data_IF_136878257777
#
_entry.id   IF_136878257777
#
_cell.length_a   1.000
_cell.length_b   1.000
_cell.length_c   1.000
_cell.angle_alpha   90.00
_cell.angle_beta   90.00
_cell.angle_gamma   90.00
#
_symmetry.space_group_name_H-M   'P 1'
#
loop_
_entity.id
_entity.type
_entity.pdbx_description
1 polymer ?
#
# COMPACT_ATOMS: atom_id res chain seq x y z
N UNK A 1 -10.67 -13.61 -7.22
CA UNK A 1 -10.38 -14.16 -5.83
C UNK A 1 -10.56 -13.02 -4.57
N UNK A 2 -10.49 -12.79 -3.75
CA UNK A 2 -10.66 -12.39 -2.39
C UNK A 2 -9.51 -12.42 -1.70
N UNK A 3 -9.01 -11.19 -1.27
CA UNK A 3 -7.61 -11.03 -0.57
C UNK A 3 -8.00 -10.42 1.00
N UNK A 4 -7.23 -10.51 2.12
CA UNK A 4 -7.45 -10.24 3.44
C UNK A 4 -6.16 -9.28 3.49
N UNK A 5 -6.27 -8.10 4.10
CA UNK A 5 -5.18 -7.36 4.02
C UNK A 5 -5.15 -6.57 5.49
N UNK A 6 -4.02 -6.53 6.36
CA UNK A 6 -3.98 -5.88 7.78
C UNK A 6 -3.26 -4.43 7.40
N UNK A 7 -4.36 -3.19 7.56
CA UNK A 7 -3.37 -1.94 7.79
C UNK A 7 -2.64 -1.62 9.22
N UNK A 8 -1.23 -1.67 9.01
CA UNK A 8 -0.33 -1.37 10.07
C UNK A 8 0.98 -0.34 9.76
N UNK A 9 0.21 0.55 9.29
CA UNK A 9 1.11 1.84 8.88
C UNK A 9 1.07 2.76 10.01
N UNK A 10 0.50 2.39 11.09
CA UNK A 10 0.71 3.65 12.00
C UNK A 10 2.12 4.55 12.30
N UNK A 11 2.82 3.97 11.67
CA UNK A 11 4.72 4.24 12.28
C UNK A 11 5.21 4.04 13.24
N UNK A 12 3.63 3.68 14.57
CA UNK A 12 4.43 3.23 15.72
C UNK A 12 4.15 1.87 15.83
N UNK A 13 5.72 1.41 16.05
CA UNK A 13 5.76 0.06 15.47
C UNK A 13 5.27 -1.18 16.56
N UNK A 14 5.69 -0.53 17.79
CA UNK A 14 5.18 -1.68 19.03
C UNK A 14 2.87 -2.30 18.44
N UNK A 15 2.76 -0.98 17.80
CA UNK A 15 0.91 -1.41 17.76
C UNK A 15 0.86 -2.22 16.19
N UNK A 16 1.75 -1.57 15.40
CA UNK A 16 1.76 -1.58 14.27
C UNK A 16 2.24 -4.01 14.15
N UNK A 17 3.64 -4.03 14.49
CA UNK A 17 3.69 -5.48 15.06
C UNK A 17 2.53 -6.41 15.54
N UNK A 18 1.99 -5.73 16.24
CA UNK A 18 1.11 -6.86 17.44
C UNK A 18 -0.20 -6.66 16.10
N UNK A 19 -0.62 -6.24 15.58
CA UNK A 19 -1.94 -6.17 14.26
C UNK A 19 -1.43 -7.17 13.42
N UNK A 20 0.29 -6.93 12.90
CA UNK A 20 0.62 -7.93 11.90
C UNK A 20 0.85 -9.94 12.64
N UNK A 21 1.05 -9.60 13.87
CA UNK A 21 1.44 -11.12 14.87
C UNK A 21 0.07 -11.89 14.71
N UNK A 22 -1.34 -10.98 15.21
CA UNK A 22 -2.71 -10.96 14.81
C UNK A 22 -3.05 -11.72 13.53
N UNK A 23 -2.78 -10.66 12.54
CA UNK A 23 -2.92 -11.18 11.00
C UNK A 23 -2.21 -12.22 10.11
N UNK A 24 -0.95 -12.92 10.97
CA UNK A 24 -0.33 -14.06 10.82
C UNK A 24 -0.88 -15.30 11.40
N UNK A 25 -1.75 -15.15 12.31
CA UNK A 25 -2.20 -16.47 13.24
C UNK A 25 -3.38 -16.23 12.07
N UNK A 26 -4.29 -15.33 11.57
CA UNK A 26 -5.41 -15.22 11.00
C UNK A 26 -5.66 -15.63 9.64
N UNK A 27 -4.57 -15.88 9.00
CA UNK A 27 -4.57 -16.16 7.79
C UNK A 27 -4.69 -14.67 7.02
N UNK A 28 -4.19 -13.91 6.89
CA UNK A 28 -4.24 -12.82 6.42
C UNK A 28 -3.41 -13.05 5.17
N UNK A 29 -3.80 -12.48 4.11
CA UNK A 29 -2.78 -12.51 2.56
C UNK A 29 -1.62 -11.43 2.95
N UNK A 30 -1.77 -10.41 3.24
CA UNK A 30 -1.64 -9.04 3.01
C UNK A 30 -0.75 -8.40 4.56
N UNK A 31 0.06 -7.72 4.95
CA UNK A 31 0.51 -6.58 5.47
C UNK A 31 0.63 -5.45 5.14
N UNK A 32 -0.21 -4.18 5.12
CA UNK A 32 0.04 -3.10 4.80
C UNK A 32 1.49 -1.97 5.76
N UNK A 33 2.55 -1.89 5.17
CA UNK A 33 3.56 -1.35 6.28
C UNK A 33 3.86 0.20 5.44
N UNK A 34 4.90 0.71 6.60
CA UNK A 34 5.96 1.97 5.80
C UNK A 34 6.82 0.90 5.03
N UNK A 35 7.53 1.70 4.67
CA UNK A 35 8.85 1.38 3.73
C UNK A 35 10.10 0.96 5.07
N UNK A 36 10.19 1.76 6.17
CA UNK A 36 10.79 1.44 6.79
C UNK A 36 10.52 0.43 8.00
N UNK A 37 9.83 -0.35 7.86
CA UNK A 37 9.02 -1.54 8.49
C UNK A 37 9.25 -2.61 8.30
N UNK A 38 9.26 -2.69 6.72
CA UNK A 38 9.66 -4.17 5.54
C UNK A 38 10.64 -5.29 6.61
N UNK A 39 11.91 -4.48 6.69
CA UNK A 39 13.13 -5.04 6.81
C UNK A 39 12.28 -6.19 8.68
N UNK A 40 11.45 -5.40 9.66
CA UNK A 40 11.70 -6.09 10.62
C UNK A 40 10.06 -7.09 10.60
N UNK A 41 9.15 -6.38 9.84
CA UNK A 41 8.05 -7.58 9.36
C UNK A 41 8.53 -8.95 9.18
N UNK A 42 9.65 -8.68 8.10
CA UNK A 42 10.00 -9.97 7.63
C UNK A 42 10.48 -10.94 8.78
N UNK A 43 11.12 -10.72 9.63
CA UNK A 43 11.76 -10.94 11.08
C UNK A 43 10.69 -11.72 11.71
N UNK A 44 9.28 -11.30 11.81
CA UNK A 44 8.15 -11.82 12.60
C UNK A 44 7.62 -13.47 12.01
N UNK A 45 7.78 -13.29 10.52
CA UNK A 45 7.16 -14.71 10.00
C UNK A 45 6.90 -14.57 8.23
N UNK A 46 6.61 -15.18 7.79
CA UNK A 46 5.92 -15.72 6.44
C UNK A 46 4.47 -14.69 6.46
N UNK A 47 4.00 -13.75 5.82
CA UNK A 47 3.23 -12.54 5.01
C UNK A 47 3.78 -12.45 4.12
N UNK A 48 2.71 -11.53 2.79
CA UNK A 48 3.40 -11.04 2.11
C UNK A 48 3.16 -9.26 2.39
N UNK A 49 4.25 -8.96 2.07
CA UNK A 49 4.56 -7.33 2.39
C UNK A 49 3.73 -6.57 1.37
N UNK A 50 2.53 -5.92 1.55
CA UNK A 50 2.37 -4.53 0.98
C UNK A 50 3.20 -3.04 1.10
N UNK A 51 4.02 -2.31 0.64
CA UNK A 51 4.62 -1.10 1.36
C UNK A 51 3.71 0.37 0.64
N UNK A 52 3.60 1.27 1.53
CA UNK A 52 3.61 2.59 1.05
C UNK A 52 5.23 3.12 0.17
N UNK A 53 5.38 3.33 -0.60
CA UNK A 53 6.72 3.71 -1.32
C UNK A 53 6.32 3.94 -2.93
N UNK A 54 7.57 4.65 -3.35
CA UNK A 54 7.65 4.82 -4.95
C UNK A 54 9.29 3.93 -5.42
N UNK A 55 9.97 3.46 -4.72
CA UNK A 55 11.35 3.02 -4.77
C UNK A 55 11.05 1.71 -5.51
N UNK A 56 11.46 1.39 -7.35
CA UNK A 56 11.91 0.47 -7.54
C UNK A 56 12.19 -0.74 -7.34
N UNK A 57 13.24 -0.71 -6.07
CA UNK A 57 14.27 -0.83 -5.62
C UNK A 57 13.81 -1.28 -4.21
N UNK A 58 12.56 -1.49 -3.78
CA UNK A 58 11.75 -1.91 -2.75
C UNK A 58 11.93 -3.61 -2.37
N UNK A 59 11.91 -3.93 -1.23
CA UNK A 59 11.71 -5.50 -1.19
C UNK A 59 10.54 -6.07 -0.97
N UNK A 60 9.59 -4.97 -0.73
CA UNK A 60 8.12 -4.87 -0.78
C UNK A 60 7.54 -6.26 -1.60
N UNK A 61 5.96 -6.99 -1.46
CA UNK A 61 5.98 -8.21 -2.24
C UNK A 61 4.86 -7.58 -3.38
N UNK A 62 4.32 -5.79 -3.00
CA UNK A 62 2.83 -5.43 -3.63
C UNK A 62 3.97 -3.64 -3.21
N UNK A 63 4.17 -2.90 -4.23
CA UNK A 63 4.32 -1.14 -4.00
C UNK A 63 3.09 -0.32 -3.88
N UNK A 64 2.74 -0.03 -2.96
CA UNK A 64 1.73 1.08 -2.55
C UNK A 64 1.44 2.21 -3.00
N UNK A 65 0.67 2.69 -4.40
CA UNK A 65 1.06 4.42 -4.16
C UNK A 65 -0.15 5.37 -4.11
N UNK A 66 -0.19 6.84 -4.00
CA UNK A 66 -1.42 6.84 -3.17
C UNK A 66 -1.53 7.48 -1.63
N UNK A 67 -0.53 6.95 -1.19
CA UNK A 67 -0.31 7.81 0.45
C UNK A 67 0.57 9.13 0.07
N UNK A 68 0.14 9.70 1.16
CA UNK A 68 0.71 11.37 1.20
C UNK A 68 0.81 11.71 -0.48
N UNK A 69 -0.56 11.82 -1.19
CA UNK A 69 -0.36 12.16 -2.33
C UNK A 69 -1.68 12.28 -2.67
N UNK A 70 -2.23 12.44 -4.29
CA UNK A 70 -3.27 12.19 -4.72
C UNK A 70 -4.61 11.09 -4.03
N UNK A 71 -4.07 10.18 -3.86
CA UNK A 71 -4.65 9.07 -3.39
C UNK A 71 -5.48 9.24 -2.25
N UNK A 72 -5.03 10.18 -0.96
CA UNK A 72 -5.08 10.37 0.55
C UNK A 72 -5.63 11.64 0.56
N UNK A 73 -6.00 12.65 -0.54
CA UNK A 73 -6.23 13.45 -0.45
C UNK A 73 -4.94 14.54 -0.10
N UNK A 74 -3.95 14.11 0.29
CA UNK A 74 -2.85 15.00 0.59
C UNK A 74 -2.37 16.46 -0.48
N UNK A 75 -2.76 15.29 -1.70
CA UNK A 75 -2.95 16.41 -2.86
C UNK A 75 -3.83 16.60 -3.99
N UNK A 76 -4.96 17.23 -3.74
CA UNK A 76 -6.08 17.59 -4.63
C UNK A 76 -5.53 16.66 -6.31
N UNK A 77 -6.75 16.24 -6.40
CA UNK A 77 -6.94 15.52 -7.65
C UNK A 77 -6.58 16.48 -8.53
N UNK A 78 -5.79 16.22 -9.39
CA UNK A 78 -5.47 17.25 -10.66
C UNK A 78 -6.38 16.31 -12.15
N UNK A 79 -6.32 17.33 -13.25
CA UNK A 79 -6.63 16.39 -14.80
C UNK A 79 -5.84 15.12 -15.09
N UNK A 80 -4.73 15.42 -14.88
CA UNK A 80 -3.36 14.34 -14.79
C UNK A 80 -2.65 13.59 -13.34
N UNK A 81 -2.95 12.33 -13.22
CA UNK A 81 -2.63 12.08 -11.67
C UNK A 81 -0.98 11.34 -11.97
N UNK A 82 -0.25 12.05 -10.62
CA UNK A 82 1.05 11.82 -10.91
C UNK A 82 1.18 10.09 -10.15
N UNK A 83 0.24 9.65 -8.92
CA UNK A 83 -0.12 8.26 -8.25
C UNK A 83 -0.37 7.15 -9.43
N UNK A 84 -1.26 7.78 -10.84
CA UNK A 84 -1.17 6.88 -12.12
C UNK A 84 -0.15 7.04 -12.75
N UNK A 85 0.81 8.11 -12.96
CA UNK A 85 1.61 7.42 -14.16
C UNK A 85 3.09 7.09 -12.82
N UNK A 86 2.63 7.21 -11.95
CA UNK A 86 4.01 6.21 -10.75
C UNK A 86 3.81 4.96 -10.92
N UNK A 87 2.27 4.28 -10.78
CA UNK A 87 1.82 2.96 -10.58
C UNK A 87 2.23 2.32 -12.55
N UNK A 88 2.14 3.06 -13.59
CA UNK A 88 2.13 2.71 -14.88
C UNK A 88 3.63 2.30 -14.73
N UNK A 89 4.37 3.47 -14.26
CA UNK A 89 5.93 3.36 -14.46
C UNK A 89 6.48 1.79 -13.87
N UNK A 90 5.98 2.07 -12.53
CA UNK A 90 6.18 0.27 -11.18
C UNK A 90 5.52 -0.63 -12.57
N UNK A 91 4.67 -0.64 -12.95
CA UNK A 91 3.54 -1.49 -13.76
C UNK A 91 4.66 -2.40 -14.45
N UNK A 92 5.33 -1.15 -15.48
CA UNK A 92 6.33 -1.47 -16.77
C UNK A 92 7.44 -2.45 -16.23
N UNK A 93 8.01 -1.85 -15.17
CA UNK A 93 9.26 -2.32 -14.61
C UNK A 93 9.04 -3.82 -14.47
N UNK A 94 7.57 -4.13 -14.16
CA UNK A 94 7.27 -5.57 -13.88
C UNK A 94 7.23 -5.88 -11.91
N UNK A 95 6.97 -4.55 -11.23
CA UNK A 95 6.50 -4.66 -9.86
C UNK A 95 5.17 -5.21 -9.55
N UNK A 96 4.68 -5.62 -8.87
CA UNK A 96 3.51 -5.91 -8.11
C UNK A 96 2.89 -4.63 -7.49
N UNK A 97 1.97 -3.44 -8.22
CA UNK A 97 1.41 -2.84 -7.81
C UNK A 97 -0.01 -2.10 -7.54
N UNK A 98 -0.55 -1.69 -6.62
CA UNK A 98 -1.88 -1.59 -5.49
C UNK A 98 -1.57 0.32 -5.71
N UNK A 99 -2.78 0.51 -5.73
CA UNK A 99 -3.83 2.21 -5.31
C UNK A 99 -3.98 1.99 -3.93
N UNK A 100 -4.17 3.27 -3.36
CA UNK A 100 -3.90 3.72 -2.27
C UNK A 100 -5.15 4.89 -2.22
N UNK A 101 -6.62 4.71 -2.26
CA UNK A 101 -7.37 5.69 -2.60
C UNK A 101 -8.00 5.96 -1.37
N UNK A 102 -8.09 7.11 -0.46
CA UNK A 102 -9.68 7.30 0.69
C UNK A 102 -10.88 7.82 0.17
N UNK A 103 -11.77 7.14 0.24
CA UNK A 103 -12.92 7.65 -0.29
C UNK A 103 -13.87 8.51 0.39
N UNK A 104 -13.50 10.03 0.19
CA UNK A 104 -13.89 11.03 0.50
C UNK A 104 -14.92 11.75 -0.28
N UNK A 105 -15.18 11.53 -1.89
CA UNK A 105 -16.68 11.65 -2.40
C UNK A 105 -16.22 11.24 -4.03
N UNK A 106 -17.11 11.58 -4.63
CA UNK A 106 -17.30 10.57 -6.30
C UNK A 106 -16.26 10.67 -6.70
N UNK A 107 -15.26 12.34 -6.55
CA UNK A 107 -14.10 11.95 -7.41
C UNK A 107 -13.10 11.05 -7.32
N UNK A 108 -13.18 10.95 -5.85
CA UNK A 108 -12.22 10.05 -5.41
C UNK A 108 -12.48 8.45 -5.66
N UNK A 109 -14.21 8.42 -5.61
CA UNK A 109 -14.79 6.58 -6.32
C UNK A 109 -14.31 6.43 -7.70
N UNK A 110 -14.41 7.31 -9.12
CA UNK A 110 -13.85 7.06 -9.91
C UNK A 110 -12.58 7.41 -9.76
N UNK A 111 -11.75 8.21 -9.42
CA UNK A 111 -10.39 8.23 -9.58
C UNK A 111 -9.92 6.40 -9.23
N UNK A 112 -10.39 5.47 -7.74
CA UNK A 112 -9.80 4.44 -7.50
C UNK A 112 -10.52 3.32 -8.42
N UNK A 113 -11.67 3.61 -9.19
CA UNK A 113 -12.20 2.79 -10.16
C UNK A 113 -11.14 3.10 -11.53
N UNK A 114 -10.20 3.92 -11.50
CA UNK A 114 -9.66 4.51 -13.14
C UNK A 114 -7.68 3.87 -12.50
N UNK A 115 -7.84 4.33 -11.19
CA UNK A 115 -6.44 2.92 -10.38
C UNK A 115 -5.80 1.66 -10.82
N UNK A 116 -7.54 1.15 -11.18
CA UNK A 116 -7.85 -0.38 -10.79
C UNK A 116 -7.54 -1.13 -12.14
#
# INVERSE_FOLDING_TARGET
MKQLWIKADTGIWENDKKRIITALESGYDFALVNESEIGNVRELGKIKIAAHTTSEYSNADAIVIGRESEGDGTIPLGETSDDTRTAEKLTNTGKTVAGYVVIQNKEYERFASELA
#
